data_IF_530831529640
#
_entry.id   IF_530831529640
#
_cell.length_a   1.000
_cell.length_b   1.000
_cell.length_c   1.000
_cell.angle_alpha   90.00
_cell.angle_beta   90.00
_cell.angle_gamma   90.00
#
_symmetry.space_group_name_H-M   'P 1'
#
loop_
_entity.id
_entity.type
_entity.pdbx_description
1 polymer ?
#
# COMPACT_ATOMS: atom_id res chain seq x y z
N UNK A 1 24.66 -1.69 51.65
CA UNK A 1 23.68 -1.28 51.39
C UNK A 1 23.51 -0.72 49.70
N UNK A 2 23.28 -1.21 48.71
CA UNK A 2 23.46 -0.67 47.42
C UNK A 2 23.28 -1.67 45.74
N UNK A 3 23.88 -2.83 46.59
CA UNK A 3 23.41 -4.01 44.86
C UNK A 3 21.90 -4.27 44.60
N UNK A 4 21.11 -3.51 45.59
CA UNK A 4 19.28 -4.41 45.23
C UNK A 4 19.10 -2.90 44.18
N UNK A 5 19.61 -1.77 44.02
CA UNK A 5 18.85 -0.54 44.01
C UNK A 5 19.24 -0.60 43.06
N UNK A 6 20.55 -0.68 42.74
CA UNK A 6 21.74 -0.36 41.45
C UNK A 6 20.93 -1.27 40.13
N UNK A 7 20.69 -2.89 40.75
CA UNK A 7 20.06 -3.57 39.79
C UNK A 7 18.62 -3.06 39.49
N UNK A 8 17.89 -2.76 40.21
CA UNK A 8 16.18 -2.05 39.39
C UNK A 8 16.33 -1.62 38.93
N UNK A 9 17.76 0.23 38.89
CA UNK A 9 17.57 0.66 38.16
C UNK A 9 17.91 0.44 36.50
N UNK A 10 18.70 -0.37 36.82
CA UNK A 10 19.28 -1.24 35.24
C UNK A 10 18.82 -1.36 34.39
N UNK A 11 17.45 -2.26 35.50
CA UNK A 11 16.11 -2.98 34.68
C UNK A 11 15.37 -2.13 34.31
N UNK A 12 14.80 -0.87 35.12
CA UNK A 12 13.68 0.30 34.44
C UNK A 12 14.41 0.74 33.21
N UNK A 13 15.78 0.90 33.01
CA UNK A 13 16.15 1.67 32.41
C UNK A 13 16.16 1.14 30.72
N UNK A 14 17.02 -0.35 30.68
CA UNK A 14 16.60 -1.15 30.09
C UNK A 14 15.57 -1.29 29.29
N UNK A 15 14.54 -1.38 30.50
CA UNK A 15 12.68 -1.22 29.78
C UNK A 15 12.50 -0.57 29.22
N UNK A 16 12.90 0.88 29.15
CA UNK A 16 12.82 2.30 28.62
C UNK A 16 13.32 2.52 27.15
N UNK A 17 14.74 1.45 27.32
CA UNK A 17 15.21 1.29 25.76
C UNK A 17 14.77 -0.04 25.07
N UNK A 18 14.44 -0.95 25.43
CA UNK A 18 13.19 -1.69 24.56
C UNK A 18 12.21 -1.18 24.26
N UNK A 19 11.35 -0.75 25.31
CA UNK A 19 9.80 -0.16 25.33
C UNK A 19 10.30 0.61 23.32
N UNK A 20 11.17 1.66 23.59
CA UNK A 20 11.19 2.57 22.80
C UNK A 20 11.80 1.84 21.23
N UNK A 21 12.93 0.87 21.36
CA UNK A 21 13.11 -0.05 20.16
C UNK A 21 11.64 -0.86 19.50
N UNK A 22 11.51 -1.83 20.45
CA UNK A 22 9.94 -1.95 19.69
C UNK A 22 8.83 -1.33 19.22
N UNK A 23 8.36 -0.02 19.87
CA UNK A 23 7.69 0.68 19.31
C UNK A 23 8.35 1.58 17.86
N UNK A 24 9.40 1.68 17.56
CA UNK A 24 10.32 1.94 16.23
C UNK A 24 10.22 0.77 15.12
N UNK A 25 10.41 -0.67 15.68
CA UNK A 25 10.63 -1.53 15.43
C UNK A 25 9.55 -1.59 13.85
N UNK A 26 7.75 -1.59 15.09
CA UNK A 26 6.62 -1.51 14.86
C UNK A 26 6.40 -0.51 13.62
N UNK A 27 6.56 0.34 14.57
CA UNK A 27 6.27 2.22 13.40
C UNK A 27 7.21 1.79 11.91
N UNK A 28 8.30 1.40 12.18
CA UNK A 28 8.79 1.01 10.68
C UNK A 28 8.33 0.00 10.01
N UNK A 29 8.08 -1.12 10.53
CA UNK A 29 7.08 -2.33 9.42
C UNK A 29 5.64 -1.71 8.91
N UNK A 30 4.85 -1.14 9.51
CA UNK A 30 3.84 -0.81 9.67
C UNK A 30 3.97 0.15 8.05
N UNK A 31 5.09 1.38 7.95
CA UNK A 31 5.52 2.49 7.54
C UNK A 31 5.48 1.69 6.43
N UNK A 32 6.59 0.57 6.13
CA UNK A 32 6.96 -0.19 4.83
C UNK A 32 6.09 -1.22 4.43
N UNK A 33 5.14 -1.50 5.03
CA UNK A 33 4.02 -2.55 4.40
C UNK A 33 3.13 -1.21 3.64
N UNK A 34 2.73 -0.06 4.43
CA UNK A 34 2.19 1.08 3.73
C UNK A 34 3.17 1.40 2.19
N UNK A 35 4.17 1.91 2.95
CA UNK A 35 4.71 2.10 1.15
C UNK A 35 4.51 0.80 0.20
N UNK A 36 4.82 -0.16 0.61
CA UNK A 36 4.63 -1.31 -0.98
C UNK A 36 3.48 -1.56 -1.07
N UNK A 37 2.00 -1.20 -0.47
CA UNK A 37 0.90 -1.00 -0.94
C UNK A 37 0.59 -0.17 -1.95
N UNK A 38 1.01 0.85 -1.52
CA UNK A 38 1.07 2.27 -2.07
C UNK A 38 1.53 1.84 -3.93
N UNK A 39 2.94 0.90 -3.73
CA UNK A 39 3.53 1.12 -5.03
C UNK A 39 3.15 0.27 -5.93
N UNK A 40 2.51 -1.16 -5.48
CA UNK A 40 1.83 -2.09 -5.69
C UNK A 40 0.21 -1.40 -6.43
N UNK A 41 -0.21 -0.70 -5.53
CA UNK A 41 -1.37 0.30 -6.72
C UNK A 41 -1.04 0.77 -7.47
N UNK A 42 -0.01 2.01 -7.39
CA UNK A 42 0.30 2.91 -8.43
C UNK A 42 1.07 2.12 -9.76
N UNK A 43 1.45 1.01 -9.23
CA UNK A 43 1.70 0.31 -10.86
C UNK A 43 0.79 -0.45 -11.48
N UNK A 44 -0.11 -1.06 -10.33
CA UNK A 44 -1.01 -1.84 -11.09
C UNK A 44 -2.07 -0.78 -12.15
N UNK A 45 -1.92 0.20 -11.33
CA UNK A 45 -2.88 1.60 -11.99
C UNK A 45 -2.29 2.16 -13.38
N UNK A 46 -0.79 1.94 -13.20
CA UNK A 46 -0.29 2.13 -14.71
C UNK A 46 -0.15 1.01 -15.71
N UNK A 47 -0.69 0.20 -15.35
CA UNK A 47 -0.32 -0.80 -15.80
C UNK A 47 -1.77 -1.04 -17.06
N UNK A 48 -2.73 -1.16 -16.01
CA UNK A 48 -4.14 -1.29 -16.41
C UNK A 48 -4.40 0.05 -17.02
N UNK A 49 -3.69 1.32 -17.09
CA UNK A 49 -4.01 2.74 -18.12
C UNK A 49 -3.03 2.56 -19.48
N UNK A 50 -1.94 1.69 -19.33
CA UNK A 50 -1.51 1.22 -20.52
C UNK A 50 -2.43 0.51 -21.32
N UNK A 51 -3.00 -0.54 -20.86
CA UNK A 51 -3.95 -1.77 -21.05
C UNK A 51 -4.73 -0.47 -21.94
N UNK A 52 -5.61 -0.02 -20.95
CA UNK A 52 -7.10 1.12 -21.38
C UNK A 52 -6.47 1.30 -22.84
N UNK A 53 -5.46 2.38 -22.79
CA UNK A 53 -5.10 3.40 -23.80
C UNK A 53 -4.69 2.31 -25.40
N UNK A 54 -3.98 1.21 -25.02
CA UNK A 54 -4.29 0.42 -26.05
C UNK A 54 -5.32 -0.21 -26.63
N UNK A 55 -6.01 -0.95 -25.79
CA UNK A 55 -7.71 -1.37 -25.99
C UNK A 55 -8.22 -0.29 -26.72
N UNK A 56 -8.18 0.93 -25.94
CA UNK A 56 -9.24 2.12 -27.36
C UNK A 56 -10.56 2.07 -26.91
N UNK A 57 -11.46 1.62 -27.70
CA UNK A 57 -12.76 1.23 -27.99
C UNK A 57 -13.73 -0.34 -28.03
N UNK A 58 -12.53 -0.88 -27.84
CA UNK A 58 -12.48 -2.38 -27.87
C UNK A 58 -13.40 -2.87 -26.81
N UNK A 59 -14.92 -3.34 -27.22
CA UNK A 59 -16.09 -4.14 -26.18
C UNK A 59 -15.57 -4.76 -25.17
N UNK A 60 -13.76 -5.30 -25.34
CA UNK A 60 -12.88 -6.35 -24.04
C UNK A 60 -12.46 -5.73 -23.34
N UNK A 61 -12.53 -4.00 -23.86
CA UNK A 61 -11.37 -3.26 -22.72
C UNK A 61 -11.27 -2.89 -21.55
N UNK A 62 -12.66 -3.52 -20.64
CA UNK A 62 -12.59 -3.24 -19.14
C UNK A 62 -12.20 -4.69 -18.57
N UNK A 63 -12.36 -5.85 -19.68
CA UNK A 63 -12.27 -7.54 -18.81
C UNK A 63 -10.73 -7.55 -19.42
N UNK A 64 -9.82 -6.68 -19.75
CA UNK A 64 -8.18 -7.15 -20.31
C UNK A 64 -7.86 -5.76 -19.18
N UNK A 65 -8.02 -4.71 -18.76
CA UNK A 65 -7.88 -3.62 -17.94
C UNK A 65 -7.94 -4.35 -16.62
N UNK A 66 -9.21 -5.09 -15.90
CA UNK A 66 -9.21 -5.77 -14.54
C UNK A 66 -8.65 -6.82 -14.79
N UNK A 67 -8.44 -7.84 -15.91
CA UNK A 67 -7.05 -8.77 -15.57
C UNK A 67 -5.89 -8.62 -15.31
N UNK A 68 -5.24 -7.22 -15.78
CA UNK A 68 -4.14 -7.02 -15.51
C UNK A 68 -3.63 -6.00 -14.73
N UNK A 69 -4.55 -5.81 -14.09
CA UNK A 69 -4.65 -5.24 -12.96
C UNK A 69 -4.69 -6.13 -11.59
N UNK A 70 -5.43 -7.45 -11.67
CA UNK A 70 -5.64 -8.36 -10.79
C UNK A 70 -4.25 -8.77 -10.81
N UNK A 71 -3.52 -9.49 -11.96
CA UNK A 71 -2.18 -9.91 -12.24
C UNK A 71 -1.47 -9.33 -11.12
N UNK A 72 -1.29 -8.12 -11.83
CA UNK A 72 -0.23 -6.91 -10.67
C UNK A 72 -0.39 -6.96 -9.07
N UNK A 73 -1.69 -7.17 -8.76
CA UNK A 73 -2.02 -6.97 -7.61
C UNK A 73 -1.83 -8.48 -6.50
N UNK A 74 -1.67 -9.66 -7.40
CA UNK A 74 -1.39 -11.20 -6.82
C UNK A 74 -1.14 -11.49 -5.70
N UNK A 75 0.30 -11.11 -5.99
CA UNK A 75 1.41 -11.06 -5.20
C UNK A 75 0.98 -10.25 -3.75
N UNK A 76 -0.04 -9.83 -3.45
CA UNK A 76 0.11 -8.76 -2.36
C UNK A 76 -0.65 -9.27 -0.99
N UNK A 77 0.16 -9.68 -0.11
CA UNK A 77 -0.41 -10.61 1.42
C UNK A 77 -0.91 -9.53 2.16
N UNK A 78 -0.92 -8.51 1.95
CA UNK A 78 -0.90 -7.31 3.30
C UNK A 78 -1.95 -6.47 3.18
N UNK A 79 -2.88 -6.23 1.98
CA UNK A 79 -4.11 -5.74 1.34
C UNK A 79 -4.75 -6.19 0.32
N UNK A 80 -6.18 -5.89 0.17
CA UNK A 80 -7.19 -5.92 -0.98
C UNK A 80 -7.55 -4.81 -1.51
N UNK A 81 -7.48 -5.00 -2.72
CA UNK A 81 -8.35 -3.76 -3.41
C UNK A 81 -9.98 -3.78 -3.10
N UNK A 82 -10.36 -2.85 -2.84
CA UNK A 82 -11.36 -2.95 -1.76
C UNK A 82 -12.82 -2.54 -3.37
N UNK A 83 -11.73 -1.21 -3.95
CA UNK A 83 -12.72 -0.49 -5.42
C UNK A 83 -11.63 -0.53 -6.60
N UNK A 84 -12.02 -1.19 -7.28
CA UNK A 84 -11.29 -0.79 -8.86
C UNK A 84 -12.25 0.38 -9.73
N UNK A 85 -12.04 1.38 -10.33
CA UNK A 85 -12.62 2.53 -11.20
C UNK A 85 -12.29 2.67 -12.50
N UNK A 86 -12.63 2.18 -13.76
CA UNK A 86 -12.08 2.57 -14.63
C UNK A 86 -12.95 3.35 -15.65
N UNK A 87 -12.09 4.40 -16.19
CA UNK A 87 -13.33 5.74 -16.47
C UNK A 87 -12.21 6.68 -17.62
N UNK A 88 -12.78 7.23 -18.54
CA UNK A 88 -12.08 8.05 -19.71
C UNK A 88 -11.10 9.35 -18.94
N UNK A 89 -9.85 9.40 -18.83
CA UNK A 89 -9.25 10.60 -17.75
C UNK A 89 -9.46 11.71 -19.02
N UNK A 90 -9.25 12.66 -18.88
CA UNK A 90 -8.97 13.80 -19.45
C UNK A 90 -7.56 14.02 -19.92
N UNK A 91 -7.79 14.85 -21.33
CA UNK A 91 -6.10 15.32 -22.13
C UNK A 91 -5.45 15.60 -21.29
N UNK A 92 -5.61 16.42 -19.36
CA UNK A 92 -4.69 16.75 -18.33
C UNK A 92 -4.57 15.92 -17.50
N UNK A 93 -5.55 14.40 -17.94
CA UNK A 93 -5.22 13.20 -16.64
C UNK A 93 -6.20 13.73 -15.56
N UNK A 94 -7.16 14.82 -16.16
CA UNK A 94 -8.90 14.98 -15.03
C UNK A 94 -9.05 13.68 -15.28
N UNK A 95 -9.77 13.01 -13.73
CA UNK A 95 -11.27 12.37 -13.45
C UNK A 95 -12.37 13.10 -14.03
N UNK A 96 -13.27 12.50 -14.16
CA UNK A 96 -14.83 13.11 -14.35
C UNK A 96 -14.92 13.35 -13.11
N UNK A 97 -15.61 14.59 -13.23
CA UNK A 97 -16.47 15.13 -11.74
C UNK A 97 -17.43 14.15 -11.27
N UNK A 98 -17.62 13.38 -12.08
CA UNK A 98 -18.46 11.99 -11.42
C UNK A 98 -18.04 10.66 -11.66
N UNK A 99 -17.56 9.74 -10.24
CA UNK A 99 -17.07 8.89 -10.96
C UNK A 99 -18.39 7.49 -10.91
N UNK A 100 -18.49 6.82 -11.79
CA UNK A 100 -19.40 6.01 -12.07
C UNK A 100 -19.86 5.09 -10.37
N UNK A 101 -20.82 3.96 -9.92
CA UNK A 101 -20.64 4.10 -8.57
C UNK A 101 -20.10 2.65 -8.66
#
# INVERSE_FOLDING_TARGET
MGDRRERGAAVVETALVITLLFSLVIGATETAVLVLDKLAVGNATREGARVGALAGSDSSADTLIVGVVEQALCSQDFGTATKLVIFEAGADGSVPGHLPA
#
